data_IF_183748891770
#
_entry.id   IF_183748891770
#
_cell.length_a   1.000
_cell.length_b   1.000
_cell.length_c   1.000
_cell.angle_alpha   90.00
_cell.angle_beta   90.00
_cell.angle_gamma   90.00
#
_symmetry.space_group_name_H-M   'P 1'
#
loop_
_entity.id
_entity.type
_entity.pdbx_description
1 polymer ?
#
# COMPACT_ATOMS: atom_id res chain seq x y z
N UNK A 1 8.71 9.61 14.23
CA UNK A 1 8.80 8.24 13.61
C UNK A 1 7.50 9.23 12.39
N UNK A 2 6.11 9.03 12.29
CA UNK A 2 5.33 9.45 11.85
C UNK A 2 4.77 10.68 11.11
N UNK A 3 5.35 11.61 12.55
CA UNK A 3 5.05 12.95 12.42
C UNK A 3 6.16 13.57 10.96
N UNK A 4 7.09 13.01 10.88
CA UNK A 4 7.89 13.76 10.41
C UNK A 4 8.32 13.15 9.33
N UNK A 5 7.39 12.21 8.21
CA UNK A 5 7.71 12.21 7.34
C UNK A 5 6.65 12.80 5.90
N UNK A 6 6.95 13.49 5.25
CA UNK A 6 7.07 14.47 4.67
C UNK A 6 6.84 14.29 3.51
N UNK A 7 7.28 13.02 2.86
CA UNK A 7 7.47 12.16 1.36
C UNK A 7 6.17 11.53 0.98
N UNK A 8 5.20 11.80 0.13
CA UNK A 8 4.47 11.38 -0.66
C UNK A 8 4.27 9.28 -0.18
N UNK A 9 3.48 8.74 0.29
CA UNK A 9 3.34 7.53 0.30
C UNK A 9 2.54 6.70 0.11
N UNK A 10 2.56 6.04 -0.83
CA UNK A 10 1.88 4.46 -1.71
C UNK A 10 1.95 3.50 -0.63
N UNK A 11 0.97 3.26 -0.05
CA UNK A 11 0.82 1.65 0.92
C UNK A 11 0.31 0.38 0.07
N UNK A 12 0.92 -0.26 -0.56
CA UNK A 12 0.00 -1.81 -0.78
C UNK A 12 0.25 -2.81 0.28
N UNK A 13 -0.84 -3.46 0.57
CA UNK A 13 -1.22 -4.34 1.22
C UNK A 13 -2.40 -5.68 1.07
N UNK A 14 -1.78 -6.49 1.49
CA UNK A 14 -3.20 -7.65 1.05
C UNK A 14 -3.84 -7.71 2.71
N UNK A 15 -5.36 -8.23 2.09
CA UNK A 15 -6.05 -8.30 3.24
C UNK A 15 -5.68 -9.69 4.51
N UNK A 16 -5.63 -10.76 3.89
CA UNK A 16 -5.00 -12.30 3.81
C UNK A 16 -3.72 -12.20 4.75
N UNK A 17 -2.75 -11.10 4.55
CA UNK A 17 -1.58 -11.10 4.75
C UNK A 17 -1.63 -11.26 6.79
N UNK A 18 -1.50 -12.51 6.90
CA UNK A 18 -1.63 -12.62 8.62
C UNK A 18 -0.49 -13.19 8.93
N UNK A 19 1.02 -12.64 8.20
CA UNK A 19 2.55 -12.85 8.23
C UNK A 19 2.86 -11.23 8.79
N UNK A 20 1.96 -10.23 8.23
CA UNK A 20 2.21 -8.78 8.54
C UNK A 20 0.36 -8.45 8.40
N UNK A 21 0.21 -8.37 9.65
CA UNK A 21 -1.39 -7.89 9.48
C UNK A 21 -1.91 -6.43 9.27
N UNK A 22 -2.96 -6.60 8.11
CA UNK A 22 -3.12 -5.48 6.95
C UNK A 22 -3.25 -3.85 8.10
N UNK A 23 -3.69 -3.95 9.30
CA UNK A 23 -3.48 -3.16 10.44
C UNK A 23 -2.18 -2.03 10.54
N UNK A 24 -1.47 -2.75 10.43
CA UNK A 24 -0.13 -2.42 10.31
C UNK A 24 0.03 -1.16 8.96
N UNK A 25 -0.43 -1.11 7.97
CA UNK A 25 -0.65 -0.32 6.86
C UNK A 25 -1.77 0.39 7.36
N UNK A 26 -2.94 0.04 7.84
CA UNK A 26 -3.71 1.44 8.54
C UNK A 26 -3.37 1.81 9.23
N UNK A 27 -2.62 1.73 10.29
CA UNK A 27 -2.45 2.51 11.60
C UNK A 27 -1.21 3.78 10.77
N UNK A 28 -0.37 3.74 9.69
CA UNK A 28 0.49 4.40 8.88
C UNK A 28 -0.45 5.36 7.70
N UNK A 29 -1.33 4.99 7.07
CA UNK A 29 -2.61 5.22 6.32
C UNK A 29 -3.16 6.59 7.09
N UNK A 30 -3.88 6.10 8.42
CA UNK A 30 -4.82 6.85 8.99
C UNK A 30 -4.21 8.06 9.65
N UNK A 31 -2.73 7.52 10.21
CA UNK A 31 -1.81 8.55 10.92
C UNK A 31 -1.50 9.97 9.40
N UNK A 32 -0.93 9.14 8.47
CA UNK A 32 -0.27 10.33 7.81
C UNK A 32 -1.73 11.45 6.78
N UNK A 33 -2.96 10.29 6.94
CA UNK A 33 -4.30 11.04 6.35
C UNK A 33 -4.50 12.46 7.35
N UNK A 34 -4.57 12.12 9.12
CA UNK A 34 -4.55 13.00 10.24
C UNK A 34 -3.62 14.13 10.18
N UNK A 35 -2.35 13.82 9.24
CA UNK A 35 -1.43 14.97 9.89
C UNK A 35 -1.75 15.78 8.18
N UNK A 36 -2.52 15.60 7.47
CA UNK A 36 -2.98 15.98 5.71
C UNK A 36 -1.77 15.40 5.02
N UNK A 37 -1.19 14.66 5.01
CA UNK A 37 -0.09 14.30 4.03
C UNK A 37 -0.54 13.70 3.35
N UNK A 38 0.36 13.39 1.70
CA UNK A 38 -0.34 13.41 1.13
C UNK A 38 0.11 11.22 0.68
N UNK A 39 -1.19 10.33 0.95
CA UNK A 39 -0.84 9.23 1.18
C UNK A 39 -2.10 8.69 0.60
N UNK A 40 -1.61 7.08 -0.41
CA UNK A 40 -2.69 6.16 -1.06
C UNK A 40 -2.72 5.19 -0.29
N UNK A 41 -3.89 4.42 -0.31
CA UNK A 41 -3.38 3.30 -0.27
C UNK A 41 -4.31 2.12 -0.38
N UNK A 42 -3.90 0.88 -1.49
CA UNK A 42 -4.42 0.26 -2.25
C UNK A 42 -4.02 -1.02 -1.43
N UNK A 43 -5.39 -1.68 -1.36
CA UNK A 43 -5.92 -2.91 -0.79
C UNK A 43 -6.18 -3.98 -1.71
N UNK A 44 -5.49 -5.47 -1.15
CA UNK A 44 -6.11 -6.56 -2.35
C UNK A 44 -6.69 -7.65 -1.58
N UNK A 45 -8.01 -7.61 -2.12
CA UNK A 45 -8.91 -8.51 -1.08
C UNK A 45 -8.66 -10.10 -1.82
N UNK A 46 -8.78 -11.15 -1.11
CA UNK A 46 -8.55 -12.58 -1.44
C UNK A 46 -7.06 -12.71 -1.63
N UNK A 47 -5.85 -11.61 -1.19
CA UNK A 47 -4.60 -12.02 -1.50
C UNK A 47 -3.83 -12.09 0.39
N UNK A 48 -2.26 -12.83 -0.20
CA UNK A 48 -2.12 -12.98 1.18
C UNK A 48 -0.23 -12.33 1.18
N UNK A 49 0.69 -12.60 2.43
CA UNK A 49 2.18 -11.89 1.75
C UNK A 49 3.11 -11.74 0.68
N UNK A 50 2.45 -13.02 -0.10
CA UNK A 50 2.89 -13.60 -1.25
C UNK A 50 2.05 -12.89 -2.66
N UNK A 51 1.65 -11.62 -2.30
CA UNK A 51 1.04 -11.04 -3.55
C UNK A 51 1.72 -11.02 -4.67
N UNK A 52 2.82 -10.53 -4.82
CA UNK A 52 4.21 -9.99 -5.54
C UNK A 52 4.51 -11.02 -6.39
N UNK A 53 4.80 -12.23 -5.67
CA UNK A 53 4.90 -13.66 -6.18
C UNK A 53 4.62 -14.44 -6.85
N UNK A 54 3.46 -14.72 -6.24
CA UNK A 54 2.26 -15.77 -6.26
C UNK A 54 0.99 -15.64 -6.30
N UNK A 55 0.47 -14.27 -6.08
CA UNK A 55 -0.73 -13.87 -6.27
C UNK A 55 -1.29 -13.87 -7.58
N UNK A 56 -2.59 -13.80 -7.42
CA UNK A 56 -3.49 -13.68 -9.00
C UNK A 56 -2.76 -12.59 -9.93
N UNK A 57 -2.89 -13.30 -10.94
CA UNK A 57 -1.54 -12.59 -12.16
C UNK A 57 -2.92 -11.35 -12.59
N UNK A 58 -4.24 -11.67 -12.27
CA UNK A 58 -4.50 -10.04 -12.57
C UNK A 58 -4.34 -9.26 -11.15
N UNK A 59 -4.31 -9.27 -10.19
CA UNK A 59 -4.16 -8.67 -8.54
C UNK A 59 -2.41 -7.98 -8.97
N UNK A 60 -1.17 -9.17 -9.80
CA UNK A 60 -0.16 -8.63 -9.64
C UNK A 60 0.53 -7.70 -10.80
N UNK A 61 -0.84 -7.68 -11.78
CA UNK A 61 -0.80 -6.91 -12.84
C UNK A 61 -1.10 -5.63 -12.47
N UNK A 62 -2.29 -5.39 -11.92
CA UNK A 62 -2.82 -4.14 -11.21
C UNK A 62 -1.85 -3.34 -9.45
N UNK A 63 -1.61 -4.43 -9.15
CA UNK A 63 -0.31 -4.12 -7.98
C UNK A 63 1.11 -3.20 -9.32
N UNK A 64 1.31 -3.88 -10.04
CA UNK A 64 1.93 -3.38 -10.49
C UNK A 64 1.88 -1.64 -11.36
N UNK A 65 0.95 -1.65 -12.14
CA UNK A 65 0.40 -0.48 -12.65
C UNK A 65 0.12 0.95 -11.75
N UNK A 66 -0.52 0.29 -10.24
CA UNK A 66 -0.24 1.33 -9.17
C UNK A 66 0.96 1.58 -8.91
N UNK A 67 1.97 1.18 -9.22
CA UNK A 67 3.41 1.23 -8.65
C UNK A 67 3.82 1.49 -9.36
N UNK A 68 3.38 1.62 -11.05
CA UNK A 68 4.39 2.84 -11.97
C UNK A 68 3.62 4.19 -11.78
N UNK A 69 1.88 3.89 -12.11
CA UNK A 69 1.53 5.20 -11.81
C UNK A 69 1.75 6.32 -10.52
N UNK A 70 1.98 5.52 -9.46
CA UNK A 70 2.67 6.46 -8.44
C UNK A 70 3.58 6.82 -8.57
N UNK A 71 4.52 6.29 -9.07
CA UNK A 71 6.37 7.37 -9.80
C UNK A 71 6.12 8.29 -10.76
N UNK A 72 5.04 7.55 -11.82
CA UNK A 72 4.60 8.66 -12.66
C UNK A 72 4.09 10.46 -12.21
N UNK A 73 3.31 9.67 -10.73
CA UNK A 73 2.95 11.00 -10.60
C UNK A 73 3.67 12.05 -9.37
N UNK A 74 5.27 11.47 -9.09
CA UNK A 74 6.14 12.07 -8.05
C UNK A 74 7.87 12.30 -8.55
N UNK A 75 7.84 11.11 -9.41
CA UNK A 75 9.19 11.34 -9.94
C UNK A 75 9.21 12.40 -11.59
#
# INVERSE_FOLDING_TARGET
YVKDMTTPLLIVHSEEDYRCPIEQGEQVFISLKKLGREVEFVRFPNENHNLSRTGKPKHRIERLEHIVGWFDRHL
#
